data_IF_318216661997
#
_entry.id   IF_318216661997
#
_cell.length_a   1.000
_cell.length_b   1.000
_cell.length_c   1.000
_cell.angle_alpha   90.00
_cell.angle_beta   90.00
_cell.angle_gamma   90.00
#
_symmetry.space_group_name_H-M   'P 1'
#
loop_
_entity.id
_entity.type
_entity.pdbx_description
1 polymer ?
#
# COMPACT_ATOMS: atom_id res chain seq x y z
N UNK A 1 25.75 21.73 -15.86
CA UNK A 1 25.82 22.58 -14.45
C UNK A 1 25.11 21.26 -13.18
N UNK A 2 25.95 21.35 -12.32
CA UNK A 2 25.29 20.44 -11.07
C UNK A 2 24.68 21.70 -10.35
N UNK A 3 23.20 21.15 -9.66
CA UNK A 3 22.57 22.23 -8.49
C UNK A 3 22.39 20.59 -7.43
N UNK A 4 23.62 20.23 -7.27
CA UNK A 4 22.95 19.90 -5.81
C UNK A 4 22.78 20.37 -4.83
N UNK A 5 21.59 20.57 -4.53
CA UNK A 5 21.06 21.15 -3.78
C UNK A 5 20.67 20.48 -2.35
N UNK A 6 21.27 19.85 -1.71
CA UNK A 6 20.74 19.50 0.21
C UNK A 6 20.30 18.31 -0.03
N UNK A 7 20.80 16.99 -0.15
CA UNK A 7 19.73 15.74 0.98
C UNK A 7 18.75 16.66 2.05
N UNK A 8 17.64 15.32 1.16
CA UNK A 8 16.56 15.81 2.25
C UNK A 8 16.65 15.42 3.85
N UNK A 9 17.96 14.89 4.31
CA UNK A 9 18.12 14.54 5.70
C UNK A 9 19.00 16.66 6.08
N UNK A 10 19.81 16.96 5.42
CA UNK A 10 20.21 18.22 5.51
C UNK A 10 19.39 19.41 5.61
N UNK A 11 18.66 19.40 4.93
CA UNK A 11 16.92 20.01 4.89
C UNK A 11 16.07 20.24 6.18
N UNK A 12 15.93 18.89 6.85
CA UNK A 12 14.57 18.95 7.80
C UNK A 12 15.74 18.75 8.93
N UNK A 13 16.89 18.88 9.32
CA UNK A 13 17.82 18.38 10.26
C UNK A 13 17.63 17.26 10.93
N UNK A 14 18.75 17.01 12.14
CA UNK A 14 18.78 15.29 13.28
C UNK A 14 17.06 15.35 13.73
N UNK A 15 17.17 16.45 14.51
CA UNK A 15 15.50 16.22 15.50
C UNK A 15 14.63 15.67 14.68
N UNK A 16 14.37 15.83 13.05
CA UNK A 16 12.77 15.39 12.25
C UNK A 16 13.36 14.50 12.09
N UNK A 17 14.44 13.74 11.79
CA UNK A 17 14.48 12.39 11.29
C UNK A 17 14.46 11.69 13.10
N UNK A 18 14.81 11.68 13.75
CA UNK A 18 14.49 10.63 15.24
C UNK A 18 12.74 11.00 15.62
N UNK A 19 12.21 12.07 14.83
CA UNK A 19 10.32 11.64 14.88
C UNK A 19 10.00 10.93 14.08
N UNK A 20 10.27 10.87 12.79
CA UNK A 20 9.95 10.65 11.85
C UNK A 20 10.35 9.54 12.08
N UNK A 21 11.36 8.58 12.54
CA UNK A 21 12.07 7.02 12.83
C UNK A 21 11.06 6.56 14.22
N UNK A 22 10.77 7.20 15.13
CA UNK A 22 9.91 7.32 16.30
C UNK A 22 8.38 6.71 15.98
N UNK A 23 8.20 7.72 15.02
CA UNK A 23 6.46 7.62 14.30
C UNK A 23 6.77 6.07 13.70
N UNK A 24 7.42 6.14 12.54
CA UNK A 24 7.47 4.42 11.65
C UNK A 24 7.38 3.34 12.77
N UNK A 25 8.56 3.69 14.04
CA UNK A 25 8.14 2.53 15.10
C UNK A 25 6.88 2.27 15.52
N UNK A 26 6.23 2.94 16.01
CA UNK A 26 5.13 3.25 16.31
C UNK A 26 3.96 2.77 15.53
N UNK A 27 3.95 3.40 14.64
CA UNK A 27 2.99 2.81 13.56
C UNK A 27 3.20 1.44 13.38
N UNK A 28 4.16 1.16 12.66
CA UNK A 28 4.62 -0.51 12.56
C UNK A 28 4.33 -1.01 13.28
N UNK A 29 4.47 -0.67 14.69
CA UNK A 29 4.18 -1.93 16.31
C UNK A 29 2.47 -2.11 16.43
N UNK A 30 1.94 -1.12 15.87
CA UNK A 30 0.30 -1.62 15.92
C UNK A 30 0.12 -2.06 15.00
N UNK A 31 0.42 -1.68 13.83
CA UNK A 31 -0.13 -2.80 12.52
C UNK A 31 0.44 -4.08 12.34
N UNK A 32 1.86 -4.51 13.50
CA UNK A 32 2.06 -5.73 13.97
C UNK A 32 1.28 -6.24 14.59
N UNK A 33 1.19 -5.84 15.59
CA UNK A 33 0.13 -6.16 17.11
C UNK A 33 -1.22 -6.66 16.45
N UNK A 34 -1.93 -5.60 15.73
CA UNK A 34 -2.95 -6.07 14.35
C UNK A 34 -2.86 -7.27 14.13
N UNK A 35 -1.72 -7.06 13.29
CA UNK A 35 -1.40 -8.35 12.19
C UNK A 35 -1.57 -9.83 12.97
N UNK A 36 -0.91 -10.01 14.05
CA UNK A 36 -0.73 -10.75 14.80
C UNK A 36 -2.30 -11.45 15.27
N UNK A 37 -2.90 -10.31 15.71
CA UNK A 37 -4.52 -11.51 16.11
C UNK A 37 -5.07 -12.10 14.50
N UNK A 38 -4.46 -12.12 13.25
CA UNK A 38 -5.18 -12.92 12.17
C UNK A 38 -5.32 -14.45 12.53
N UNK A 39 -6.68 -14.70 12.74
CA UNK A 39 -6.96 -16.24 12.64
C UNK A 39 -7.07 -17.39 11.74
N UNK A 40 -7.16 -16.94 10.64
CA UNK A 40 -7.03 -17.67 9.23
C UNK A 40 -5.53 -17.82 8.24
N UNK A 41 -5.29 -18.88 8.18
CA UNK A 41 -4.15 -19.28 7.65
C UNK A 41 -4.01 -18.49 6.21
N UNK A 42 -2.96 -17.76 6.07
CA UNK A 42 -2.33 -16.93 4.58
C UNK A 42 -1.17 -17.64 4.32
N UNK A 43 -1.14 -16.90 3.32
CA UNK A 43 0.42 -17.01 2.79
C UNK A 43 0.49 -15.76 1.60
N UNK A 44 1.84 -15.16 1.89
CA UNK A 44 1.79 -13.51 1.03
C UNK A 44 2.68 -14.46 -0.40
N UNK A 45 1.42 -13.84 -1.46
CA UNK A 45 2.33 -14.69 -2.65
C UNK A 45 2.97 -13.64 -3.80
N UNK A 46 2.45 -12.03 -3.17
CA UNK A 46 3.25 -10.79 -3.53
C UNK A 46 3.44 -10.04 -2.79
N UNK A 47 4.42 -9.41 -3.08
CA UNK A 47 4.83 -8.28 -2.10
C UNK A 47 5.28 -6.92 -3.19
N UNK A 48 4.78 -5.55 -3.32
CA UNK A 48 4.95 -4.81 -4.12
C UNK A 48 5.63 -5.13 -5.57
N UNK A 49 5.26 -5.91 -6.47
CA UNK A 49 5.01 -6.68 -7.51
C UNK A 49 4.53 -6.26 -9.07
N UNK A 50 5.14 -5.09 -9.48
CA UNK A 50 4.36 -4.41 -10.57
C UNK A 50 3.76 -5.25 -11.74
N UNK A 51 3.07 -5.03 -12.12
CA UNK A 51 1.92 -5.50 -13.03
C UNK A 51 1.25 -4.96 -13.87
N UNK A 52 0.92 -4.91 -15.03
CA UNK A 52 0.49 -4.17 -16.41
C UNK A 52 -1.46 -5.23 -16.24
N UNK A 53 -1.89 -4.34 -16.21
CA UNK A 53 -3.48 -4.69 -16.51
C UNK A 53 -4.23 -3.51 -17.84
N UNK A 54 -5.17 -4.37 -18.46
CA UNK A 54 -6.25 -3.42 -19.39
C UNK A 54 -7.30 -2.92 -18.71
N UNK A 55 -7.88 -2.22 -18.39
CA UNK A 55 -8.80 -1.44 -18.05
C UNK A 55 -9.67 -0.60 -19.12
N UNK A 56 -10.80 -0.99 -19.69
CA UNK A 56 -11.73 -0.66 -21.27
C UNK A 56 -10.06 -0.97 -22.37
N UNK A 57 -10.26 0.91 -22.63
CA UNK A 57 -8.88 1.40 -23.57
C UNK A 57 -7.58 1.88 -22.79
N UNK A 58 -7.76 1.89 -21.28
CA UNK A 58 -6.62 1.89 -20.86
C UNK A 58 -5.73 0.72 -20.19
N UNK A 59 -4.47 1.17 -20.45
CA UNK A 59 -3.51 0.27 -20.68
C UNK A 59 -2.90 0.87 -18.88
N UNK A 60 -3.11 0.20 -18.23
CA UNK A 60 -2.06 0.45 -16.63
C UNK A 60 -1.06 -0.18 -16.09
N UNK A 61 -0.18 0.35 -15.50
CA UNK A 61 0.89 -0.18 -14.31
C UNK A 61 0.59 -0.14 -13.24
N UNK A 62 -0.01 -1.22 -12.79
CA UNK A 62 -0.26 -0.87 -11.10
C UNK A 62 0.67 -1.86 -10.32
N UNK A 63 1.34 -1.89 -9.35
CA UNK A 63 1.84 -2.07 -8.25
C UNK A 63 1.41 -2.50 -6.57
N UNK A 64 0.19 -3.22 -6.17
CA UNK A 64 -0.27 -3.43 -5.14
C UNK A 64 0.70 -3.52 -3.58
N UNK A 65 0.73 -3.09 -2.88
CA UNK A 65 1.87 -2.83 -1.83
C UNK A 65 2.03 -4.64 -1.10
N UNK A 66 0.98 -5.32 -1.24
CA UNK A 66 0.97 -6.91 -1.25
C UNK A 66 -0.40 -7.34 -1.40
N UNK A 67 -0.16 -8.53 -1.75
CA UNK A 67 -1.89 -9.64 -2.23
C UNK A 67 -1.08 -11.04 -1.35
N UNK A 68 -2.09 -11.34 -0.59
CA UNK A 68 -2.62 -12.84 0.59
C UNK A 68 -3.31 -13.61 -0.23
N UNK A 69 -2.89 -14.99 -0.02
CA UNK A 69 -3.68 -15.96 -0.45
C UNK A 69 -3.77 -17.30 0.67
N UNK A 70 -5.06 -17.17 1.03
CA UNK A 70 -6.10 -17.62 1.80
C UNK A 70 -6.64 -19.70 1.40
N UNK A 71 -7.08 -20.13 2.06
CA UNK A 71 -7.55 -21.41 1.58
C UNK A 71 -8.51 -21.49 0.47
N UNK A 72 -8.86 -22.45 -0.31
CA UNK A 72 -9.66 -22.27 -1.42
C UNK A 72 -9.42 -21.15 -2.52
N UNK A 73 -8.18 -20.80 -3.02
CA UNK A 73 -7.83 -19.74 -3.81
C UNK A 73 -8.15 -18.09 -3.80
N UNK A 74 -8.78 -18.09 -2.50
CA UNK A 74 -8.77 -17.06 -2.08
C UNK A 74 -7.72 -15.65 -2.10
N UNK A 75 -8.17 -14.35 -2.34
CA UNK A 75 -6.74 -13.26 -2.59
C UNK A 75 -7.17 -12.39 -1.81
N UNK A 76 -6.65 -11.38 -1.12
CA UNK A 76 -6.95 -10.24 -0.39
C UNK A 76 -5.80 -9.31 -0.24
N UNK A 77 -6.14 -8.22 -1.44
CA UNK A 77 -5.26 -6.95 -2.17
C UNK A 77 -5.00 -5.93 -0.62
N UNK A 78 -3.95 -6.00 0.21
CA UNK A 78 -3.52 -5.34 0.84
C UNK A 78 -2.43 -3.63 0.19
N UNK A 79 -3.00 -2.86 0.66
CA UNK A 79 -2.83 -1.17 0.46
C UNK A 79 -2.28 -0.59 1.73
N UNK A 80 -0.94 -0.09 2.39
CA UNK A 80 -0.87 0.09 3.47
C UNK A 80 -0.97 1.87 3.12
N UNK A 81 -1.99 2.51 4.28
CA UNK A 81 -1.99 3.95 4.54
C UNK A 81 -1.78 4.34 5.80
N UNK A 82 -1.21 5.22 5.86
CA UNK A 82 -1.29 5.98 7.38
C UNK A 82 -2.15 6.90 7.75
N UNK A 83 -3.14 6.86 7.06
CA UNK A 83 -4.71 7.37 6.89
C UNK A 83 -5.86 6.44 6.36
N UNK A 84 -6.86 6.71 7.48
CA UNK A 84 -7.85 5.52 6.68
C UNK A 84 -8.55 5.86 5.92
N UNK A 85 -8.86 5.38 4.30
CA UNK A 85 -9.45 5.37 3.44
C UNK A 85 -10.62 5.84 3.54
N UNK A 86 -11.93 6.82 3.23
CA UNK A 86 -12.90 6.87 3.49
C UNK A 86 -13.57 5.31 2.32
N UNK A 87 -14.55 4.42 2.87
CA UNK A 87 -14.85 3.51 1.54
C UNK A 87 -16.00 4.12 0.65
N UNK A 88 -16.67 5.01 0.84
CA UNK A 88 -17.62 6.24 0.36
C UNK A 88 -16.05 6.39 -1.02
N UNK A 89 -14.82 6.66 -0.57
CA UNK A 89 -13.98 7.16 -2.16
C UNK A 89 -13.72 6.46 -3.18
N UNK A 90 -14.14 5.16 -2.88
CA UNK A 90 -13.54 3.63 -3.27
C UNK A 90 -14.58 3.68 -4.83
N UNK A 91 -15.96 3.96 -4.47
CA UNK A 91 -17.11 3.53 -5.15
C UNK A 91 -18.00 5.27 -5.86
N UNK A 92 -18.27 5.05 -7.07
CA UNK A 92 -18.84 5.86 -7.36
C UNK A 92 -18.43 6.06 -8.86
N UNK A 93 -19.56 7.07 -9.95
CA UNK A 93 -19.01 7.42 -11.19
C UNK A 93 -17.42 8.11 -11.24
N UNK A 94 -17.02 8.36 -10.53
CA UNK A 94 -15.71 9.05 -10.42
C UNK A 94 -15.13 8.84 -8.96
N UNK A 95 -14.50 7.85 -8.79
CA UNK A 95 -13.50 7.46 -7.45
C UNK A 95 -12.79 8.37 -6.88
N UNK A 96 -12.47 8.80 -6.13
CA UNK A 96 -11.27 9.51 -5.43
C UNK A 96 -10.04 8.77 -5.24
N UNK A 97 -10.12 7.39 -5.19
CA UNK A 97 -9.26 6.62 -4.26
C UNK A 97 -9.46 5.29 -5.37
N UNK A 98 -9.10 5.58 -5.76
CA UNK A 98 -9.73 4.25 -7.47
C UNK A 98 -8.14 3.06 -7.25
N UNK A 99 -7.31 3.32 -6.05
CA UNK A 99 -5.99 2.45 -6.46
C UNK A 99 -6.33 1.49 -5.66
N UNK A 100 -7.15 0.62 -4.80
CA UNK A 100 -7.24 -0.53 -3.76
C UNK A 100 -8.65 -1.34 -5.06
N UNK A 101 -9.31 -0.76 -5.19
CA UNK A 101 -10.40 -0.98 -6.65
C UNK A 101 -9.35 -1.45 -7.70
N UNK A 102 -8.62 -0.95 -8.37
CA UNK A 102 -8.35 -1.13 -9.35
C UNK A 102 -7.22 -2.24 -9.57
N UNK A 103 -6.51 -2.66 -8.16
CA UNK A 103 -5.52 -3.49 -8.06
C UNK A 103 -6.26 -4.68 -7.52
N UNK A 104 -7.73 -4.61 -6.99
CA UNK A 104 -8.15 -5.77 -6.88
C UNK A 104 -8.37 -6.60 -8.20
N UNK A 105 -9.03 -5.80 -8.97
CA UNK A 105 -8.68 -6.35 -10.66
C UNK A 105 -7.48 -7.12 -10.95
N UNK A 106 -6.65 -6.68 -10.13
CA UNK A 106 -5.26 -7.83 -10.91
C UNK A 106 -5.47 -9.36 -10.01
N UNK A 107 -6.22 -9.57 -9.40
CA UNK A 107 -6.47 -11.07 -8.70
C UNK A 107 -7.65 -11.68 -9.04
N UNK A 108 -7.22 -12.80 -9.69
CA UNK A 108 -8.48 -13.82 -10.38
C UNK A 108 -9.29 -14.02 -8.86
N UNK A 109 -10.54 -13.90 -9.47
CA UNK A 109 -12.14 -14.04 -8.50
C UNK A 109 -12.23 -15.21 -7.45
#
# INVERSE_FOLDING_TARGET
MRNARYSLRERLGQACWHLEQQLCIEILSHWLAHERNRTSPFRVVEMEKTKRCKVADLSLTLRPDRIDEFRGWRRSVIDYKTRAPSKTNWLGDRPQEPQLPLTACLTPR
#
